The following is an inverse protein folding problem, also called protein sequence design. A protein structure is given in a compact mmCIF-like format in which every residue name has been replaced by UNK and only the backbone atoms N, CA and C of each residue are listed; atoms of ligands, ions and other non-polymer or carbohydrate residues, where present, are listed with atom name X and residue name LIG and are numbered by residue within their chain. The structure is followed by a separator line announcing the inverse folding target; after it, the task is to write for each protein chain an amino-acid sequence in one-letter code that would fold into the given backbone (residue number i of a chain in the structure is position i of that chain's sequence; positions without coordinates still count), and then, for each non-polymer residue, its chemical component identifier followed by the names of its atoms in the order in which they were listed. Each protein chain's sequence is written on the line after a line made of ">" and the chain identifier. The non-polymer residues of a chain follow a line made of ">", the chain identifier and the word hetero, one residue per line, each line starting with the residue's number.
data_IF_023137722150
#
_entry.id   IF_023137722150
#
_cell.length_a   1.000
_cell.length_b   1.000
_cell.length_c   1.000
_cell.angle_alpha   90.00
_cell.angle_beta   90.00
_cell.angle_gamma   90.00
#
_symmetry.space_group_name_H-M   'P 1'
#
loop_
_entity.id
_entity.type
_entity.pdbx_description
1 polymer ?
#
# COMPACT_ATOMS: atom_id res chain seq x y z
N UNK A 1 7.18 -5.64 -13.99
CA UNK A 1 7.50 -6.43 -12.65
C UNK A 1 6.08 -6.84 -11.83
N UNK A 2 5.45 -7.65 -11.35
CA UNK A 2 4.28 -7.81 -10.60
C UNK A 2 4.44 -7.06 -8.99
N UNK A 3 3.63 -6.53 -9.37
CA UNK A 3 3.60 -5.08 -7.70
C UNK A 3 2.27 -5.33 -7.11
N UNK A 4 2.54 -5.25 -5.62
CA UNK A 4 1.24 -5.53 -5.32
C UNK A 4 0.94 -3.27 -4.71
N UNK A 5 -0.28 -3.33 -4.71
CA UNK A 5 -0.59 -2.14 -4.00
C UNK A 5 -1.11 -2.23 -2.60
N UNK A 6 -0.88 -1.28 -1.62
CA UNK A 6 -0.57 -1.13 -0.46
C UNK A 6 -1.23 -0.23 -0.13
N UNK A 7 -2.04 0.34 0.61
CA UNK A 7 -2.52 1.42 1.38
C UNK A 7 -3.88 1.21 2.01
N UNK A 8 -4.57 2.38 2.64
CA UNK A 8 -5.64 2.63 3.27
C UNK A 8 -7.19 2.44 2.23
N UNK A 9 -7.84 1.70 3.06
CA UNK A 9 -8.87 1.32 1.88
C UNK A 9 -9.70 2.29 1.51
N UNK A 10 -9.59 3.38 2.75
CA UNK A 10 -10.19 4.96 2.39
C UNK A 10 -9.81 5.77 0.98
N UNK A 11 -8.51 5.01 -0.01
CA UNK A 11 -8.47 5.26 -1.33
C UNK A 11 -8.50 3.68 -1.98
N UNK A 12 -9.49 3.21 -1.73
CA UNK A 12 -9.90 2.02 -2.71
C UNK A 12 -9.63 2.63 -4.38
N UNK A 13 -10.28 4.21 -4.29
CA UNK A 13 -10.53 4.43 -5.88
C UNK A 13 -9.27 4.92 -6.64
N UNK A 14 -8.07 5.07 -5.84
CA UNK A 14 -7.28 5.05 -6.28
C UNK A 14 -6.01 4.08 -6.35
N UNK A 15 -6.18 3.10 -5.82
CA UNK A 15 -5.76 2.17 -5.77
C UNK A 15 -5.69 0.89 -7.22
N UNK A 16 -7.12 1.54 -7.61
CA UNK A 16 -7.62 0.76 -9.11
C UNK A 16 -7.30 1.95 -10.11
N UNK A 17 -7.03 2.98 -10.04
CA UNK A 17 -6.09 4.17 -10.41
C UNK A 17 -4.82 3.95 -10.99
N UNK A 18 -4.32 3.74 -9.72
CA UNK A 18 -2.44 3.25 -9.62
C UNK A 18 -2.70 2.05 -10.64
N UNK A 19 -3.87 0.94 -10.47
CA UNK A 19 -3.52 -0.54 -10.70
C UNK A 19 -3.54 -0.46 -12.15
N UNK A 20 -4.60 0.30 -12.84
CA UNK A 20 -4.82 1.10 -14.27
C UNK A 20 -3.16 1.51 -14.50
N UNK A 21 -3.02 2.99 -14.41
CA UNK A 21 -1.33 3.36 -14.44
C UNK A 21 -0.07 2.31 -14.89
N UNK A 22 0.00 1.35 -13.76
CA UNK A 22 0.83 0.05 -13.93
C UNK A 22 0.83 -0.65 -14.67
N UNK A 23 -0.56 -1.34 -14.85
CA UNK A 23 -0.73 -2.03 -16.27
C UNK A 23 -0.53 -1.24 -17.97
N UNK A 24 -0.80 -0.02 -17.75
CA UNK A 24 -0.06 0.56 -19.06
C UNK A 24 1.07 0.88 -19.32
N UNK A 25 1.60 0.67 -17.85
CA UNK A 25 3.38 1.11 -17.71
C UNK A 25 3.75 -0.27 -18.23
N UNK A 26 3.22 -1.51 -18.22
CA UNK A 26 3.68 -3.00 -18.87
C UNK A 26 4.39 -3.70 -17.31
N UNK A 27 3.53 -3.29 -16.26
CA UNK A 27 3.55 -3.56 -14.67
C UNK A 27 2.42 -4.91 -14.52
N UNK A 28 2.35 -5.94 -14.07
CA UNK A 28 1.70 -6.99 -13.48
C UNK A 28 0.68 -6.00 -11.86
N UNK A 29 0.07 -5.97 -11.43
CA UNK A 29 -0.67 -4.70 -10.41
C UNK A 29 -1.74 -5.42 -9.90
N UNK A 30 -1.77 -5.49 -8.76
CA UNK A 30 -2.39 -6.57 -7.32
C UNK A 30 -2.77 -5.63 -6.67
N UNK A 31 -4.19 -5.65 -6.35
CA UNK A 31 -5.07 -4.62 -5.34
C UNK A 31 -5.39 -5.44 -4.42
N UNK A 32 -5.38 -5.07 -3.08
CA UNK A 32 -6.19 -5.64 -2.05
C UNK A 32 -7.54 -6.48 -2.86
N UNK A 33 -8.07 -7.42 -1.67
CA UNK A 33 -9.14 -8.28 -2.08
C UNK A 33 -10.39 -7.71 -2.02
N UNK A 34 -10.43 -6.96 -1.29
CA UNK A 34 -11.49 -5.94 -0.35
C UNK A 34 -11.74 -4.73 -1.57
N UNK A 35 -10.53 -4.69 -2.56
CA UNK A 35 -11.29 -3.15 -2.61
C UNK A 35 -11.97 -2.65 -3.73
N UNK A 36 -12.74 -3.60 -4.07
CA UNK A 36 -13.93 -3.59 -5.06
C UNK A 36 -15.02 -3.20 -3.76
N UNK A 37 -14.68 -4.04 -3.11
CA UNK A 37 -16.31 -4.08 -2.04
C UNK A 37 -15.83 -2.70 -1.08
N UNK A 38 -14.72 -2.50 -0.83
CA UNK A 38 -14.71 -1.09 0.26
C UNK A 38 -14.74 -0.02 -0.71
N UNK A 39 -14.40 0.12 -2.18
CA UNK A 39 -14.81 1.03 -3.10
C UNK A 39 -16.72 1.76 -2.85
N UNK A 40 -17.00 0.04 -3.05
CA UNK A 40 -19.24 0.02 -3.44
C UNK A 40 -19.61 0.42 -1.89
N UNK A 41 -18.96 0.09 -0.77
CA UNK A 41 -19.50 0.22 1.05
C UNK A 41 -18.02 0.44 1.57
N UNK A 42 -17.72 1.94 1.78
CA UNK A 42 -16.54 2.11 2.31
C UNK A 42 -16.48 1.61 3.97
N UNK A 43 -17.78 1.74 4.45
CA UNK A 43 -18.31 1.19 5.89
C UNK A 43 -17.37 0.10 6.27
N UNK A 44 -17.43 -0.80 4.89
CA UNK A 44 -16.74 -2.75 5.21
C UNK A 44 -14.83 -2.08 5.53
N UNK A 45 -14.35 -1.26 5.26
CA UNK A 45 -12.88 -0.81 5.89
C UNK A 45 -12.72 -0.59 7.00
N UNK A 46 -14.03 -1.01 8.48
CA UNK A 46 -13.21 -1.08 9.78
C UNK A 46 -14.62 -2.13 10.14
N UNK A 47 -15.17 -2.90 9.14
CA UNK A 47 -15.84 -4.11 9.84
C UNK A 47 -15.06 -5.03 9.93
N UNK A 48 -14.92 -5.44 11.45
CA UNK A 48 -13.51 -6.55 11.81
C UNK A 48 -14.20 -7.95 11.46
N UNK A 49 -15.70 -8.12 11.65
CA UNK A 49 -16.05 -9.93 11.70
C UNK A 49 -15.91 -9.93 9.83
N UNK A 50 -15.97 -8.85 9.04
CA UNK A 50 -16.05 -9.37 7.78
C UNK A 50 -14.90 -9.09 7.33
N UNK A 51 -13.22 -8.30 7.67
CA UNK A 51 -12.13 -8.28 7.72
C UNK A 51 -11.63 -9.82 8.12
N UNK A 52 -11.98 -10.41 9.20
CA UNK A 52 -11.19 -11.18 9.88
C UNK A 52 -12.30 -12.88 8.72
N UNK A 53 -13.73 -12.86 8.43
CA UNK A 53 -13.93 -13.75 7.65
C UNK A 53 -13.14 -13.87 6.63
N UNK A 54 -12.92 -13.20 5.58
CA UNK A 54 -12.26 -12.67 4.40
C UNK A 54 -10.84 -12.87 4.81
N UNK A 55 -9.98 -13.03 5.85
CA UNK A 55 -8.89 -13.13 5.69
C UNK A 55 -8.20 -12.23 5.38
N UNK A 56 -8.45 -10.70 4.95
CA UNK A 56 -7.90 -9.60 4.04
C UNK A 56 -6.15 -9.36 4.08
N UNK A 57 -5.61 -9.71 5.19
CA UNK A 57 -5.00 -9.48 5.93
C UNK A 57 -3.58 -10.82 5.21
N UNK A 58 -3.58 -11.77 5.69
CA UNK A 58 -3.52 -13.04 5.64
C UNK A 58 -3.25 -13.26 4.02
N UNK A 59 -4.82 -12.85 2.96
CA UNK A 59 -4.28 -13.01 1.11
C UNK A 59 -3.41 -11.46 1.14
N UNK A 60 -3.62 -10.86 1.69
CA UNK A 60 -2.41 -9.21 1.02
C UNK A 60 -1.14 -9.30 1.63
N UNK A 61 -0.85 -10.65 2.42
CA UNK A 61 0.95 -11.02 2.97
C UNK A 61 1.08 -11.75 1.37
N UNK A 62 0.05 -12.79 0.89
CA UNK A 62 -0.01 -13.23 0.26
C UNK A 62 0.49 -13.14 -1.05
N UNK A 63 -0.08 -11.81 -1.32
CA UNK A 63 0.06 -11.32 -2.60
C UNK A 63 1.79 -10.70 -2.68
N UNK A 64 1.67 -9.90 -1.57
CA UNK A 64 2.74 -9.55 -0.96
C UNK A 64 4.30 -10.66 -1.38
N UNK A 65 4.18 -11.61 -0.78
CA UNK A 65 5.03 -11.76 -0.95
C UNK A 65 5.38 -13.40 -2.55
N UNK A 66 4.64 -13.35 -2.91
CA UNK A 66 4.31 -13.63 -4.43
C UNK A 66 4.69 -12.63 -5.61
N UNK A 67 4.84 -11.21 -5.20
CA UNK A 67 5.30 -10.15 -5.80
C UNK A 67 7.17 -9.70 -5.95
N UNK A 68 7.11 -8.85 -7.00
CA UNK A 68 8.35 -8.41 -7.12
C UNK A 68 8.47 -7.23 -6.31
N UNK A 69 7.75 -6.64 -6.39
CA UNK A 69 7.66 -5.76 -5.52
C UNK A 69 6.53 -4.88 -4.80
N UNK A 70 6.37 -4.03 -3.80
CA UNK A 70 5.17 -3.19 -3.55
C UNK A 70 5.28 -1.92 -3.79
N UNK A 71 4.04 -1.24 -4.12
CA UNK A 71 3.76 0.55 -3.69
C UNK A 71 2.67 0.67 -3.04
N UNK A 72 3.00 1.58 -1.68
CA UNK A 72 2.06 2.10 -0.85
C UNK A 72 1.74 3.65 -1.43
N UNK A 73 0.53 3.69 -1.16
CA UNK A 73 0.05 4.81 -1.80
C UNK A 73 -0.36 5.77 -0.59
N UNK A 74 0.76 6.67 -0.13
CA UNK A 74 0.74 7.28 1.18
C UNK A 74 -0.14 8.88 0.81
N UNK A 75 -1.38 8.35 0.82
CA UNK A 75 -2.16 9.90 0.44
C UNK A 75 -2.18 10.30 1.98
N UNK A 76 -2.34 11.97 1.81
CA UNK A 76 -2.54 12.76 2.85
C UNK A 76 -4.34 11.87 3.93
N UNK A 77 -3.73 11.59 5.05
CA UNK A 77 -4.80 11.48 5.89
C UNK A 77 -4.57 11.68 6.98
N UNK A 78 -5.90 11.85 8.28
CA UNK A 78 -5.74 12.48 9.68
C UNK A 78 -4.92 13.28 9.88
N UNK A 79 -4.78 14.57 8.88
CA UNK A 79 -3.73 15.94 9.01
C UNK A 79 -2.08 15.07 9.07
N UNK A 80 -1.93 14.18 8.43
CA UNK A 80 -0.42 13.42 8.59
C UNK A 80 -0.15 13.41 6.89
N UNK A 81 0.78 14.31 6.46
CA UNK A 81 1.06 14.50 4.88
C UNK A 81 2.02 13.00 4.95
N UNK A 82 1.60 12.01 3.55
CA UNK A 82 2.39 11.12 3.53
C UNK A 82 2.03 10.08 4.29
N UNK A 83 0.88 10.12 4.92
CA UNK A 83 0.52 9.15 6.36
C UNK A 83 0.39 7.70 5.46
N UNK A 84 1.38 6.67 6.39
CA UNK A 84 1.12 5.47 6.65
C UNK A 84 0.60 4.96 7.79
N UNK A 85 -0.66 4.17 7.74
CA UNK A 85 -1.50 3.53 8.58
C UNK A 85 -0.70 2.21 8.89
N UNK A 86 -1.54 1.19 10.57
CA UNK A 86 -1.22 0.30 10.82
C UNK A 86 -0.89 -1.10 9.94
N UNK A 87 -1.88 -1.13 9.18
CA UNK A 87 -2.15 -2.55 7.72
C UNK A 87 -0.66 -1.95 6.75
N UNK A 88 -0.90 -0.80 6.60
CA UNK A 88 0.80 -0.67 5.89
C UNK A 88 2.13 -0.79 6.22
N UNK A 89 1.79 -0.49 7.50
CA UNK A 89 3.40 -0.32 8.15
C UNK A 89 3.49 -2.18 8.60
N UNK A 90 2.41 -3.33 8.29
CA UNK A 90 2.91 -4.52 8.48
C UNK A 90 3.09 -5.04 7.16
N UNK A 91 2.46 -4.33 6.26
CA UNK A 91 2.66 -4.39 4.46
C UNK A 91 3.92 -4.20 4.45
N UNK A 92 4.73 -3.41 4.71
CA UNK A 92 6.11 -2.72 4.37
C UNK A 92 7.15 -3.97 5.23
N UNK A 93 6.54 -3.87 6.50
CA UNK A 93 7.70 -4.98 7.08
C UNK A 93 7.56 -6.23 7.25
N UNK A 94 6.68 -6.83 6.25
CA UNK A 94 6.70 -8.11 5.17
C UNK A 94 7.55 -8.16 3.83
N UNK A 95 7.39 -7.23 2.93
CA UNK A 95 8.09 -6.86 1.98
C UNK A 95 9.51 -6.70 2.41
N UNK A 96 9.36 -5.95 3.67
CA UNK A 96 11.43 -5.79 3.76
C UNK A 96 11.77 -7.06 4.04
N UNK A 97 11.19 -7.74 5.03
CA UNK A 97 11.63 -9.01 5.43
C UNK A 97 11.53 -10.45 4.02
N UNK A 98 11.46 -9.98 3.40
CA UNK A 98 11.24 -10.65 1.69
C UNK A 98 12.03 -10.54 0.80
N UNK A 99 12.88 -9.15 1.27
CA UNK A 99 14.01 -8.60 0.49
C UNK A 99 13.07 -7.88 -1.19
N UNK A 100 11.77 -7.86 -1.45
CA UNK A 100 10.81 -6.78 -1.98
C UNK A 100 11.16 -5.44 -2.17
N UNK A 101 11.24 -5.15 -3.48
CA UNK A 101 11.38 -3.78 -3.56
C UNK A 101 10.64 -3.17 -2.80
N UNK A 102 10.66 -1.56 -2.39
CA UNK A 102 9.46 -0.73 -2.01
C UNK A 102 9.65 0.29 -2.48
N UNK A 103 8.54 0.96 -3.26
CA UNK A 103 8.03 1.73 -3.51
C UNK A 103 6.93 2.42 -3.04
N UNK A 104 7.28 3.87 -2.84
CA UNK A 104 5.92 5.03 -1.65
C UNK A 104 5.83 5.73 -2.58
N UNK A 105 4.74 6.38 -2.64
CA UNK A 105 3.89 7.20 -3.83
C UNK A 105 4.76 8.75 -3.29
N UNK A 106 4.78 9.57 -2.36
CA UNK A 106 4.77 10.28 -1.57
C UNK A 106 5.98 10.36 -0.38
N UNK A 107 6.29 11.84 -0.11
CA UNK A 107 7.52 11.39 0.96
C UNK A 107 6.94 11.01 2.00
N UNK A 108 7.79 10.93 2.80
CA UNK A 108 7.58 10.08 4.05
C UNK A 108 6.88 11.33 5.24
N UNK A 109 6.24 11.22 6.41
CA UNK A 109 6.04 12.21 7.53
C UNK A 109 7.05 12.25 8.18
N UNK A 110 7.26 13.34 9.02
CA UNK A 110 8.37 13.54 10.14
C UNK A 110 8.53 12.00 11.13
N UNK A 111 9.18 12.18 11.90
CA UNK A 111 9.12 11.22 13.06
C UNK A 111 8.24 11.87 14.63
N UNK A 112 7.88 12.96 13.99
CA UNK A 112 6.64 13.95 15.16
C UNK A 112 5.65 13.98 14.68
N UNK A 113 5.37 13.71 13.69
CA UNK A 113 4.01 13.50 12.78
C UNK A 113 3.52 12.30 12.81
N UNK A 114 4.60 11.02 12.43
CA UNK A 114 4.58 9.75 12.46
C UNK A 114 4.95 8.72 13.68
N UNK A 115 4.98 8.25 14.91
CA UNK A 115 5.83 8.09 15.75
C UNK A 115 6.23 6.67 14.91
N UNK A 116 6.07 6.14 14.11
CA UNK A 116 6.90 4.98 13.27
C UNK A 116 7.65 5.37 11.90
N UNK A 117 7.46 6.53 11.53
CA UNK A 117 8.51 7.28 10.55
C UNK A 117 9.68 6.36 10.29
N UNK A 118 10.05 6.54 11.32
CA UNK A 118 12.04 5.93 11.17
C UNK A 118 12.22 4.22 11.11
N UNK A 119 11.05 3.55 12.15
CA UNK A 119 11.09 2.08 11.16
C UNK A 119 10.73 2.07 9.54
N UNK A 120 9.80 3.15 9.08
CA UNK A 120 9.60 2.95 7.99
C UNK A 120 11.04 3.50 6.66
N UNK A 121 11.69 4.46 7.21
CA UNK A 121 12.81 5.18 6.38
C UNK A 121 14.19 3.80 6.74
N UNK A 122 14.06 3.19 7.36
CA UNK A 122 14.89 1.83 7.81
C UNK A 122 14.97 1.32 6.45
N UNK A 123 14.14 0.76 6.36
CA UNK A 123 13.49 0.24 5.24
C UNK A 123 14.01 0.43 3.84
N UNK A 124 14.73 1.88 3.74
CA UNK A 124 14.88 2.26 2.36
C UNK A 124 13.97 2.50 1.33
N UNK A 125 13.28 2.77 1.54
CA UNK A 125 11.92 2.75 0.34
C UNK A 125 12.43 4.17 -0.70
N UNK A 126 11.92 3.70 -2.07
CA UNK A 126 12.27 3.97 -2.77
C UNK A 126 11.07 5.51 -3.05
N UNK A 127 11.02 6.61 -2.88
CA UNK A 127 10.23 7.46 -3.05
C UNK A 127 9.53 8.27 -4.54
N UNK A 128 8.83 7.91 -5.31
CA UNK A 128 8.62 8.42 -6.26
C UNK A 128 8.40 9.53 -7.10
N UNK A 129 7.53 10.21 -5.17
CA UNK A 129 7.49 12.06 -5.79
C UNK A 129 5.89 12.04 -6.57
N UNK A 130 5.21 11.48 -6.06
CA UNK A 130 3.71 11.51 -7.17
C UNK A 130 4.08 10.85 -8.86
N UNK A 131 5.02 10.20 -9.17
CA UNK A 131 5.45 10.10 -10.25
C UNK A 131 5.74 7.97 -10.69
N UNK A 132 4.84 7.58 -11.27
CA UNK A 132 4.54 6.02 -11.37
C UNK A 132 5.47 5.40 -12.11
N UNK A 133 5.65 6.64 -13.27
CA UNK A 133 6.96 6.01 -14.61
C UNK A 133 7.92 5.96 -13.88
N UNK A 134 8.62 6.34 -12.83
CA UNK A 134 9.62 5.87 -11.98
C UNK A 134 10.04 3.96 -11.68
N UNK A 135 8.65 3.56 -11.88
CA UNK A 135 8.83 2.06 -11.60
C UNK A 135 8.82 1.54 -13.34
N UNK A 136 10.92 1.26 -12.84
CA UNK A 136 11.14 0.37 -14.53
C UNK A 136 11.43 -1.48 -13.51
#
# INVERSE_FOLDING_TARGET
>A
MKITICGSMHFAKEMLEAQKLLEELGHEAIVPLDTHDCLAKPELQDDLEWAINLNIDKDHFNKIADSDAILVLNYPKNNIEGYIGGSSLMELAIARHLDKKIFILHDLPSEDDLRYALEIKVMKPIILNNDLTKIS
#
